data_IF_050571229924
#
_entry.id   IF_050571229924
#
_cell.length_a   1.000
_cell.length_b   1.000
_cell.length_c   1.000
_cell.angle_alpha   90.00
_cell.angle_beta   90.00
_cell.angle_gamma   90.00
#
_symmetry.space_group_name_H-M   'P 1'
#
loop_
_entity.id
_entity.type
_entity.pdbx_description
1 polymer ?
#
# COMPACT_ATOMS: atom_id res chain seq x y z
N UNK A 1 1.51 -16.60 9.37
CA UNK A 1 2.61 -16.80 9.19
C UNK A 1 3.20 -15.22 8.73
N UNK A 2 4.63 -15.48 9.27
CA UNK A 2 5.23 -14.05 9.13
C UNK A 2 5.71 -13.56 7.31
N UNK A 3 5.22 -12.48 7.07
CA UNK A 3 5.72 -12.21 5.51
C UNK A 3 6.74 -11.57 5.39
N UNK A 4 7.32 -11.84 4.60
CA UNK A 4 9.08 -11.29 4.27
C UNK A 4 8.70 -10.58 3.51
N UNK A 5 8.47 -9.27 3.25
CA UNK A 5 8.82 -8.36 1.95
C UNK A 5 10.17 -9.11 0.54
N UNK A 6 9.37 -9.14 -0.25
CA UNK A 6 10.58 -9.67 -1.63
C UNK A 6 11.51 -8.93 -1.87
N UNK A 7 11.80 -9.13 -3.02
CA UNK A 7 13.03 -8.09 -3.54
C UNK A 7 11.65 -6.98 -4.46
N UNK A 8 10.61 -7.52 -4.67
CA UNK A 8 9.77 -6.70 -5.40
C UNK A 8 9.34 -5.77 -4.69
N UNK A 9 9.00 -5.86 -3.82
CA UNK A 9 7.96 -5.37 -2.44
C UNK A 9 9.02 -4.07 -2.00
N UNK A 10 10.62 -4.53 -1.68
CA UNK A 10 11.48 -3.39 -1.44
C UNK A 10 11.63 -1.97 -2.66
N UNK A 11 11.52 -2.98 -4.08
CA UNK A 11 11.53 -1.82 -4.90
C UNK A 11 10.68 -0.99 -4.94
N UNK A 12 9.29 -1.19 -4.81
CA UNK A 12 8.27 -0.41 -4.62
C UNK A 12 8.78 0.24 -3.40
N UNK A 13 8.79 -0.32 -2.05
CA UNK A 13 9.06 0.58 -0.82
C UNK A 13 9.54 2.04 -1.59
N UNK A 14 11.40 1.45 -1.47
CA UNK A 14 12.04 2.26 -2.14
C UNK A 14 11.54 3.56 -3.09
N UNK A 15 10.61 3.07 -4.14
CA UNK A 15 10.00 4.00 -5.52
C UNK A 15 9.25 5.14 -4.24
N UNK A 16 8.31 4.88 -3.27
CA UNK A 16 7.66 5.49 -3.10
C UNK A 16 7.91 6.02 -1.90
N UNK A 17 9.16 5.83 -0.81
CA UNK A 17 9.22 6.00 0.06
C UNK A 17 11.04 5.91 0.02
N UNK A 18 11.90 6.17 -0.71
CA UNK A 18 13.49 6.12 -0.95
C UNK A 18 13.94 6.71 0.75
N UNK A 19 13.44 7.94 1.13
CA UNK A 19 13.94 7.54 2.73
C UNK A 19 13.49 6.72 3.48
N UNK A 20 13.07 5.14 3.09
CA UNK A 20 12.99 4.25 4.05
C UNK A 20 14.69 3.55 3.51
N UNK A 21 15.80 3.86 4.28
CA UNK A 21 17.13 3.11 4.39
C UNK A 21 17.06 2.10 4.78
N UNK A 22 16.27 1.64 5.95
CA UNK A 22 16.25 0.66 6.65
C UNK A 22 14.81 -0.38 6.42
N UNK A 23 14.48 -1.45 5.85
CA UNK A 23 13.48 -2.54 6.12
C UNK A 23 12.92 -2.74 7.53
N UNK A 24 13.55 -1.89 8.31
CA UNK A 24 13.53 -2.02 9.63
C UNK A 24 12.66 -0.92 10.55
N UNK A 25 11.57 -1.31 10.84
CA UNK A 25 10.90 -0.45 11.77
C UNK A 25 11.66 0.12 12.88
N UNK A 26 12.21 1.33 12.68
CA UNK A 26 12.99 2.09 13.83
C UNK A 26 13.19 1.91 15.22
N UNK A 27 12.43 1.49 15.92
CA UNK A 27 11.49 1.19 17.17
C UNK A 27 11.56 -0.50 17.45
N UNK A 28 11.92 -1.02 17.05
CA UNK A 28 11.39 -2.77 17.08
C UNK A 28 12.05 -3.82 16.21
N UNK A 29 13.19 -3.81 15.22
CA UNK A 29 14.11 -4.49 14.38
C UNK A 29 12.61 -5.89 13.45
N UNK A 30 11.57 -4.99 13.37
CA UNK A 30 11.05 -6.23 13.06
C UNK A 30 10.39 -5.48 11.61
N UNK A 31 10.55 -6.71 10.44
CA UNK A 31 10.50 -5.94 9.20
C UNK A 31 9.28 -5.79 8.90
N UNK A 32 8.94 -4.62 8.03
CA UNK A 32 7.52 -4.36 7.68
C UNK A 32 6.63 -5.74 6.86
N UNK A 33 5.35 -5.75 7.57
CA UNK A 33 4.88 -6.77 6.80
C UNK A 33 3.64 -5.90 5.82
N UNK A 34 3.88 -5.03 5.66
CA UNK A 34 2.75 -4.33 4.29
C UNK A 34 3.78 -3.03 3.94
N UNK A 35 3.35 -2.24 3.23
CA UNK A 35 3.86 -1.17 2.07
C UNK A 35 2.76 -0.28 2.16
N UNK A 36 1.55 0.18 2.23
CA UNK A 36 0.67 0.66 2.59
C UNK A 36 0.66 1.37 3.68
N UNK A 37 0.59 0.51 4.89
CA UNK A 37 0.05 1.10 5.95
C UNK A 37 1.55 2.16 6.55
N UNK A 38 2.65 1.76 6.41
CA UNK A 38 4.18 2.65 6.45
C UNK A 38 4.06 3.77 6.20
N UNK A 39 3.52 3.28 4.92
CA UNK A 39 3.46 4.60 3.61
C UNK A 39 2.67 5.75 4.23
N UNK A 40 1.45 5.17 4.50
CA UNK A 40 0.25 6.47 4.31
C UNK A 40 0.50 6.62 6.13
N UNK A 41 1.29 6.23 6.87
CA UNK A 41 1.35 6.27 8.67
C UNK A 41 2.43 7.28 8.62
N UNK A 42 3.54 6.96 8.30
CA UNK A 42 4.99 7.46 8.67
C UNK A 42 5.35 8.20 7.50
N UNK A 43 5.13 7.69 6.11
CA UNK A 43 6.09 8.17 5.26
C UNK A 43 5.30 9.48 4.42
N UNK A 44 3.77 9.52 4.56
CA UNK A 44 3.04 10.53 3.69
C UNK A 44 2.81 11.18 4.69
N UNK A 45 2.95 13.13 4.52
CA UNK A 45 2.40 13.67 5.25
C UNK A 45 1.12 14.29 4.84
N UNK A 46 0.24 13.70 4.15
CA UNK A 46 -0.86 13.72 3.54
C UNK A 46 -1.10 12.93 2.74
N UNK A 47 -2.85 12.80 2.40
CA UNK A 47 -3.10 11.75 1.94
C UNK A 47 -3.12 12.41 0.13
N UNK A 48 -2.53 13.56 -0.65
CA UNK A 48 -2.41 13.70 -1.74
C UNK A 48 -1.22 13.65 -1.79
N UNK A 49 0.40 13.88 -0.93
CA UNK A 49 1.71 13.17 -0.86
C UNK A 49 1.04 12.00 -0.95
N UNK A 50 0.37 10.97 -0.43
CA UNK A 50 0.38 9.83 -0.61
C UNK A 50 -0.05 9.33 -1.94
N UNK A 51 -0.80 9.67 -2.55
CA UNK A 51 -1.54 9.71 -3.94
C UNK A 51 0.03 10.32 -4.84
N UNK A 52 0.43 11.31 -4.62
CA UNK A 52 1.48 11.57 -5.94
C UNK A 52 2.31 10.80 -5.51
N UNK A 53 3.10 9.68 -4.47
CA UNK A 53 4.10 8.88 -4.21
C UNK A 53 3.74 7.39 -5.03
N UNK A 54 2.49 7.33 -4.70
CA UNK A 54 1.57 5.76 -5.49
C UNK A 54 1.71 6.38 -7.15
N UNK A 55 1.72 7.54 -7.48
CA UNK A 55 1.83 7.53 -9.01
C UNK A 55 2.71 7.73 -9.38
N UNK A 56 4.21 7.27 -8.86
CA UNK A 56 5.40 7.30 -9.40
C UNK A 56 5.48 6.08 -9.38
N UNK A 57 4.34 5.03 -9.18
CA UNK A 57 5.02 3.37 -9.22
C UNK A 57 4.25 3.47 -10.90
N UNK A 58 5.07 2.55 -11.73
CA UNK A 58 4.81 2.19 -12.79
C UNK A 58 3.84 1.07 -12.97
N UNK A 59 2.83 1.32 -13.68
CA UNK A 59 1.48 0.13 -14.01
C UNK A 59 1.58 -0.75 -13.44
N UNK A 60 2.75 -1.86 -13.73
CA UNK A 60 3.57 -3.42 -13.24
C UNK A 60 3.41 -3.54 -11.85
N UNK A 61 3.94 -2.20 -11.00
CA UNK A 61 4.20 -2.04 -9.66
C UNK A 61 3.01 -2.10 -9.29
N UNK A 62 1.90 -1.18 -9.74
CA UNK A 62 0.57 -0.36 -8.91
C UNK A 62 -0.51 -1.97 -9.12
N UNK A 63 0.08 -2.52 -10.37
CA UNK A 63 -0.96 -3.71 -10.13
C UNK A 63 -0.45 -5.06 -9.73
N UNK A 64 0.98 -5.24 -9.51
CA UNK A 64 1.81 -5.89 -8.11
C UNK A 64 0.91 -5.73 -6.97
N UNK A 65 1.20 -4.42 -6.55
CA UNK A 65 0.71 -4.15 -4.84
C UNK A 65 -1.19 -4.00 -4.86
N UNK A 66 -1.79 -4.05 -6.02
CA UNK A 66 -3.21 -4.25 -5.48
C UNK A 66 -3.35 -5.55 -5.55
N UNK A 67 -2.48 -7.24 -6.47
CA UNK A 67 -2.80 -8.10 -6.25
C UNK A 67 -2.08 -8.69 -5.30
N UNK A 68 -1.08 -7.96 -4.24
CA UNK A 68 -0.94 -8.08 -3.05
C UNK A 68 -2.34 -7.82 -2.22
N UNK A 69 -3.13 -6.92 -1.73
CA UNK A 69 -4.15 -6.15 -1.45
C UNK A 69 -5.24 -7.39 -1.52
N UNK A 70 -5.60 -7.76 -2.73
CA UNK A 70 -6.44 -9.05 -3.35
C UNK A 70 -6.06 -10.40 -2.86
N UNK A 71 -5.05 -10.82 -2.50
CA UNK A 71 -4.59 -11.75 -2.00
C UNK A 71 -4.91 -11.79 -0.72
N UNK A 72 -4.88 -10.52 0.41
CA UNK A 72 -4.46 -10.61 2.06
C UNK A 72 -3.10 -10.48 2.49
N UNK A 73 -2.25 -10.27 1.26
CA UNK A 73 -1.31 -9.98 1.64
C UNK A 73 -0.72 -8.55 2.29
N UNK A 74 -0.95 -7.91 1.84
CA UNK A 74 -1.39 -6.26 2.15
C UNK A 74 -2.51 -6.01 2.80
N UNK A 75 -1.89 -6.07 4.10
CA UNK A 75 -3.04 -5.53 5.05
C UNK A 75 -3.28 -3.65 4.69
N UNK A 76 -4.58 -2.99 5.10
CA UNK A 76 -5.36 -1.99 5.04
C UNK A 76 -5.88 -1.45 5.73
N UNK A 77 -5.75 -2.36 6.80
CA UNK A 77 -6.49 -1.86 8.19
C UNK A 77 -6.52 -0.87 8.82
N UNK A 78 -4.86 0.11 8.80
CA UNK A 78 -4.37 0.90 9.55
C UNK A 78 -4.14 1.71 8.40
N UNK A 79 -5.13 1.96 7.02
CA UNK A 79 -5.09 2.81 6.37
C UNK A 79 -5.70 3.64 6.23
N UNK A 80 -5.70 5.03 6.72
CA UNK A 80 -7.25 5.97 6.53
C UNK A 80 -7.71 6.08 5.19
N UNK A 81 -9.38 5.71 5.53
CA UNK A 81 -10.25 6.16 4.54
C UNK A 81 -10.03 6.97 3.52
N UNK A 82 -9.83 8.33 3.50
CA UNK A 82 -9.23 9.38 2.86
C UNK A 82 -8.07 9.04 2.01
N UNK A 83 -7.27 8.13 2.19
CA UNK A 83 -6.26 7.39 1.44
C UNK A 83 -6.73 6.39 0.78
N UNK A 84 -7.31 5.51 0.77
CA UNK A 84 -7.89 4.22 0.19
C UNK A 84 -8.62 5.04 -0.75
N UNK A 85 -9.73 5.95 -0.56
CA UNK A 85 -10.40 6.40 -1.89
C UNK A 85 -9.53 7.14 -2.67
N UNK A 86 -8.38 8.06 -2.19
CA UNK A 86 -7.09 8.47 -3.35
C UNK A 86 -6.61 7.07 -4.06
N UNK A 87 -6.27 6.17 -3.34
CA UNK A 87 -5.58 5.49 -3.88
C UNK A 87 -6.56 4.31 -4.82
N UNK A 88 -8.04 4.09 -4.79
CA UNK A 88 -9.13 3.09 -5.60
C UNK A 88 -9.36 3.63 -6.80
N UNK A 89 -9.45 5.62 -6.66
CA UNK A 89 -9.69 6.41 -7.78
C UNK A 89 -8.72 6.38 -9.08
N UNK A 90 -7.25 6.29 -8.11
CA UNK A 90 -5.92 5.86 -9.17
C UNK A 90 -5.60 4.80 -9.78
N UNK A 91 -5.81 3.83 -9.07
CA UNK A 91 -6.58 2.22 -9.25
C UNK A 91 -7.23 2.66 -10.63
N UNK A 92 -8.30 2.99 -10.19
CA UNK A 92 -9.11 2.98 -11.56
C UNK A 92 -9.02 3.86 -12.76
N UNK A 93 -8.43 4.80 -12.98
CA UNK A 93 -7.70 5.53 -13.59
C UNK A 93 -6.93 4.89 -14.46
N UNK A 94 -5.71 3.80 -13.78
CA UNK A 94 -4.76 3.23 -14.82
C UNK A 94 -5.42 1.80 -14.69
N UNK A 95 -5.95 0.93 -13.88
CA UNK A 95 -6.08 -0.62 -14.20
C UNK A 95 -7.66 -0.38 -14.40
N UNK A 96 -8.38 0.39 -14.06
CA UNK A 96 -10.00 0.39 -14.23
C UNK A 96 -10.50 -0.02 -13.42
N UNK A 97 -11.66 -0.11 -13.49
CA UNK A 97 -12.58 0.07 -12.28
C UNK A 97 -13.20 -1.03 -11.37
N UNK A 98 -12.94 -2.09 -12.59
CA UNK A 98 -13.48 -3.12 -11.84
C UNK A 98 -12.08 -3.97 -10.86
N UNK A 99 -10.56 -3.79 -10.55
CA UNK A 99 -9.70 -3.29 -9.91
C UNK A 99 -10.02 -2.87 -8.83
N UNK A 100 -10.39 -1.30 -9.00
CA UNK A 100 -10.48 -0.59 -8.15
C UNK A 100 -11.69 -1.35 -7.00
N UNK A 101 -12.59 -1.47 -7.69
CA UNK A 101 -13.88 -2.60 -6.69
C UNK A 101 -13.29 -3.05 -6.06
N UNK A 102 -12.35 -4.15 -6.67
CA UNK A 102 -12.11 -5.74 -5.74
C UNK A 102 -10.84 -4.66 -4.52
N UNK A 103 -10.74 -3.78 -4.99
CA UNK A 103 -9.41 -3.22 -3.78
C UNK A 103 -10.13 -2.66 -2.28
N UNK A 104 -11.53 -1.82 -2.74
CA UNK A 104 -12.46 -1.22 -2.34
C UNK A 104 -13.30 -2.23 -1.77
N UNK A 105 -13.51 -3.20 -1.73
CA UNK A 105 -14.58 -4.92 -1.37
C UNK A 105 -12.82 -5.59 -0.57
N UNK A 106 -12.08 -5.69 -0.46
CA UNK A 106 -10.95 -5.99 0.00
C UNK A 106 -10.33 -4.89 1.53
N UNK A 107 -10.75 -3.50 1.43
CA UNK A 107 -10.48 -2.58 2.28
C UNK A 107 -11.49 -2.89 3.45
N UNK A 108 -12.97 -3.18 3.04
CA UNK A 108 -14.02 -3.42 3.87
C UNK A 108 -14.39 -4.44 4.60
N UNK A 109 -13.49 -5.63 4.06
CA UNK A 109 -13.21 -7.00 4.42
C UNK A 109 -12.29 -6.69 5.60
N UNK A 110 -11.06 -6.48 5.06
CA UNK A 110 -10.23 -5.98 6.56
C UNK A 110 -10.41 -4.96 7.63
N UNK A 111 -11.59 -4.23 7.24
CA UNK A 111 -11.70 -3.67 8.46
C UNK A 111 -12.62 -4.91 9.96
N UNK A 112 -12.10 -5.01 10.98
CA UNK A 112 -12.62 -6.06 11.82
C UNK A 112 -13.66 -5.45 12.29
N UNK A 113 -14.83 -6.80 12.00
CA UNK A 113 -16.04 -6.51 12.91
C UNK A 113 -16.22 -5.90 14.13
N UNK A 114 -17.17 -4.78 14.03
CA UNK A 114 -17.65 -4.68 15.59
C UNK A 114 -18.02 -5.56 16.41
#
# INVERSE_FOLDING_TARGET
MARILSELDIGILKTVAPECEGLLCSGSGVHYRSILPPLANHYSKDADDFLRRIKLLSMSDLEYLVRLILSGEESLGCVPFNYIILFVENVSERLGEEVASQVRKSYDDSECPV
#
